data_IF_946442828276
#
_entry.id   IF_946442828276
#
_cell.length_a   1.000
_cell.length_b   1.000
_cell.length_c   1.000
_cell.angle_alpha   90.00
_cell.angle_beta   90.00
_cell.angle_gamma   90.00
#
_symmetry.space_group_name_H-M   'P 1'
#
loop_
_entity.id
_entity.type
_entity.pdbx_description
1 polymer ?
#
# COMPACT_ATOMS: atom_id res chain seq x y z
N UNK A 1 12.00 33.55 -56.16
CA UNK A 1 13.09 32.50 -54.82
C UNK A 1 12.20 33.20 -53.59
N UNK A 2 10.80 32.47 -53.32
CA UNK A 2 10.57 32.42 -52.00
C UNK A 2 11.05 31.94 -50.89
N UNK A 3 12.32 31.34 -50.12
CA UNK A 3 12.61 31.07 -49.01
C UNK A 3 11.38 30.26 -47.80
N UNK A 4 10.98 29.21 -48.00
CA UNK A 4 9.91 28.86 -46.81
C UNK A 4 11.04 28.25 -45.69
N UNK A 5 10.98 28.45 -44.73
CA UNK A 5 11.63 28.09 -43.28
C UNK A 5 11.09 27.50 -42.62
N UNK A 6 10.90 26.02 -42.65
CA UNK A 6 10.65 25.23 -41.99
C UNK A 6 10.79 25.23 -40.65
N UNK A 7 10.46 25.87 -39.81
CA UNK A 7 10.84 25.38 -38.00
C UNK A 7 10.24 23.81 -37.39
N UNK A 8 11.49 23.37 -37.96
CA UNK A 8 11.49 22.05 -36.84
C UNK A 8 10.98 22.11 -35.31
N UNK A 9 9.69 21.35 -34.70
CA UNK A 9 9.50 21.07 -33.43
C UNK A 9 10.35 20.15 -32.94
N UNK A 10 11.73 20.08 -32.05
CA UNK A 10 11.55 19.13 -31.45
C UNK A 10 10.74 18.65 -29.97
N UNK A 11 9.73 17.91 -30.43
CA UNK A 11 9.11 17.06 -29.61
C UNK A 11 10.10 16.63 -28.90
N UNK A 12 10.80 16.73 -27.35
CA UNK A 12 11.27 16.11 -26.54
C UNK A 12 10.29 14.77 -25.97
N UNK A 13 10.19 13.43 -26.73
CA UNK A 13 9.51 12.36 -26.41
C UNK A 13 10.09 11.78 -24.95
N UNK A 14 9.08 11.90 -24.32
CA UNK A 14 9.08 11.68 -23.09
C UNK A 14 9.77 10.14 -22.93
N UNK A 15 10.79 10.03 -21.70
CA UNK A 15 11.28 8.41 -21.88
C UNK A 15 10.60 7.69 -21.57
N UNK A 16 10.19 6.76 -22.44
CA UNK A 16 9.68 5.55 -22.75
C UNK A 16 10.36 4.41 -21.77
N UNK A 17 9.37 4.60 -20.63
CA UNK A 17 10.22 3.28 -19.72
C UNK A 17 9.70 1.92 -20.29
N UNK A 18 10.57 1.76 -20.45
CA UNK A 18 11.15 -0.08 -21.03
C UNK A 18 10.47 -1.22 -20.38
N UNK A 19 9.88 -0.67 -18.94
CA UNK A 19 8.88 -1.41 -17.96
C UNK A 19 8.21 -0.73 -17.22
N UNK A 20 7.20 -1.53 -16.74
CA UNK A 20 6.32 -1.22 -15.85
C UNK A 20 5.05 -2.04 -16.24
N UNK A 21 3.51 -1.10 -17.23
CA UNK A 21 2.77 -1.91 -16.82
C UNK A 21 2.45 -3.18 -17.23
N UNK A 22 2.56 -3.31 -18.90
CA UNK A 22 2.97 -4.54 -19.53
C UNK A 22 4.07 -5.47 -19.22
N UNK A 23 5.13 -4.84 -19.27
CA UNK A 23 6.75 -5.53 -19.32
C UNK A 23 6.97 -5.48 -18.32
N UNK A 24 7.52 -6.34 -16.92
CA UNK A 24 8.08 -6.10 -15.30
C UNK A 24 9.22 -5.24 -15.95
N UNK A 25 9.91 -4.65 -15.02
CA UNK A 25 10.84 -3.74 -14.75
C UNK A 25 11.68 -4.99 -14.04
N UNK A 26 13.10 -5.38 -14.18
CA UNK A 26 13.70 -6.27 -14.02
C UNK A 26 15.05 -5.80 -12.91
N UNK A 27 14.95 -6.56 -11.99
CA UNK A 27 15.88 -6.08 -10.71
C UNK A 27 16.55 -7.79 -10.63
N UNK A 28 17.94 -7.52 -10.81
CA UNK A 28 18.77 -8.93 -10.99
C UNK A 28 17.39 -10.10 -11.31
N UNK A 29 17.22 -11.09 -10.37
CA UNK A 29 16.93 -12.32 -10.75
C UNK A 29 15.09 -12.21 -10.77
N UNK A 30 15.21 -11.25 -9.92
CA UNK A 30 13.47 -10.63 -9.76
C UNK A 30 12.94 -9.45 -10.31
N UNK A 31 11.40 -8.83 -10.33
CA UNK A 31 10.96 -8.25 -11.07
C UNK A 31 9.89 -7.20 -10.31
N UNK A 32 9.62 -6.07 -11.11
CA UNK A 32 8.64 -5.31 -10.68
C UNK A 32 7.64 -4.69 -11.57
N UNK A 33 6.19 -4.81 -11.61
CA UNK A 33 5.29 -4.02 -12.11
C UNK A 33 5.33 -2.43 -11.98
N UNK A 34 4.71 -1.50 -12.57
CA UNK A 34 4.08 0.07 -11.64
C UNK A 34 3.23 0.58 -13.15
N UNK A 35 2.79 1.53 -12.23
CA UNK A 35 1.68 1.76 -12.68
C UNK A 35 1.93 3.49 -12.32
N UNK A 36 1.92 4.38 -13.29
CA UNK A 36 1.85 5.95 -13.20
C UNK A 36 0.40 6.56 -13.19
N UNK A 37 0.32 7.38 -12.39
CA UNK A 37 -0.83 8.02 -12.09
C UNK A 37 -1.63 8.83 -13.45
N UNK A 38 -2.83 8.66 -13.60
CA UNK A 38 -3.32 9.59 -14.59
C UNK A 38 -2.59 11.11 -14.25
N UNK A 39 -2.46 11.82 -15.60
CA UNK A 39 -2.63 13.46 -15.55
C UNK A 39 -0.83 13.66 -15.63
N UNK A 40 0.14 12.78 -15.01
CA UNK A 40 1.45 12.80 -14.16
C UNK A 40 1.53 13.72 -15.61
N UNK A 41 2.69 15.10 -15.04
CA UNK A 41 3.35 15.74 -15.86
C UNK A 41 5.03 15.37 -16.41
N UNK A 42 5.35 14.08 -15.87
CA UNK A 42 6.53 13.54 -16.22
C UNK A 42 7.55 14.25 -14.86
N UNK A 43 7.56 15.22 -14.27
CA UNK A 43 8.49 15.53 -13.27
C UNK A 43 8.19 16.19 -11.97
N UNK A 44 6.92 16.15 -12.16
CA UNK A 44 6.83 16.42 -10.08
C UNK A 44 7.03 15.26 -9.33
N UNK A 45 7.01 15.46 -8.32
CA UNK A 45 7.23 14.59 -7.16
C UNK A 45 6.25 13.43 -7.07
N UNK A 46 6.49 12.55 -7.00
CA UNK A 46 5.07 11.77 -7.24
C UNK A 46 4.77 10.69 -5.43
N UNK A 47 4.09 10.67 -4.68
CA UNK A 47 3.73 9.49 -3.77
C UNK A 47 3.71 8.39 -4.22
N UNK A 48 4.27 7.62 -3.35
CA UNK A 48 4.30 5.82 -3.76
C UNK A 48 3.41 5.16 -3.05
N UNK A 49 2.55 4.07 -3.66
CA UNK A 49 2.05 3.27 -2.99
C UNK A 49 3.24 2.07 -3.34
N UNK A 50 3.87 0.92 -2.25
CA UNK A 50 4.68 -0.05 -2.47
C UNK A 50 2.98 -1.52 -2.26
N UNK A 51 2.43 -2.03 -3.21
CA UNK A 51 1.66 -3.13 -2.95
C UNK A 51 1.87 -4.47 -3.00
N UNK A 52 2.11 -5.37 -2.07
CA UNK A 52 2.45 -6.60 -2.30
C UNK A 52 1.31 -7.15 -2.46
N UNK A 53 1.37 -8.13 -3.58
CA UNK A 53 0.37 -9.05 -4.10
C UNK A 53 0.00 -10.16 -2.95
N UNK A 54 -1.47 -10.61 -3.06
CA UNK A 54 -1.57 -11.87 -2.30
C UNK A 54 -1.11 -13.25 -3.13
N UNK A 55 -0.85 -14.63 -2.38
CA UNK A 55 -0.33 -15.42 -2.52
C UNK A 55 -1.13 -16.11 -3.94
N UNK A 56 -0.10 -16.31 -4.70
CA UNK A 56 -0.23 -16.89 -5.89
C UNK A 56 -0.51 -15.86 -7.07
N UNK A 57 -0.36 -14.83 -7.03
CA UNK A 57 -0.32 -13.66 -7.66
C UNK A 57 0.84 -12.96 -7.91
N UNK A 58 1.06 -12.02 -8.76
CA UNK A 58 2.13 -11.04 -9.57
C UNK A 58 1.62 -9.90 -9.40
N UNK A 59 2.32 -8.57 -9.80
CA UNK A 59 2.17 -7.58 -10.02
C UNK A 59 1.52 -7.08 -11.01
N UNK A 60 1.30 -8.08 -11.93
CA UNK A 60 0.64 -7.60 -13.37
C UNK A 60 -0.92 -7.74 -13.22
N UNK A 61 -1.31 -8.31 -12.22
CA UNK A 61 -2.75 -8.31 -11.64
C UNK A 61 -2.74 -6.77 -10.66
N UNK A 62 -1.77 -6.62 -10.21
CA UNK A 62 -2.31 -5.47 -8.76
C UNK A 62 -2.39 -4.45 -10.12
N UNK A 63 -1.25 -3.88 -10.69
CA UNK A 63 -1.36 -2.91 -11.84
C UNK A 63 -2.83 -2.53 -12.38
N UNK A 64 -3.39 -3.93 -12.57
CA UNK A 64 -4.63 -3.80 -13.21
C UNK A 64 -5.96 -3.75 -12.63
N UNK A 65 -5.54 -4.22 -11.17
CA UNK A 65 -6.66 -4.13 -10.20
C UNK A 65 -7.49 -3.15 -9.91
N UNK A 66 -8.82 -2.73 -9.94
CA UNK A 66 -9.72 -1.41 -10.34
C UNK A 66 -9.64 -0.86 -9.10
N UNK A 67 -9.36 -1.94 -7.52
CA UNK A 67 -9.56 -1.61 -6.64
C UNK A 67 -8.39 -0.71 -5.60
N UNK A 68 -7.47 -1.39 -6.50
CA UNK A 68 -5.60 -0.78 -6.06
C UNK A 68 -5.13 0.03 -7.19
N UNK A 69 -5.09 -0.15 -8.14
CA UNK A 69 -4.29 0.65 -9.76
C UNK A 69 -5.73 1.88 -10.26
N UNK A 70 -6.78 1.37 -9.77
CA UNK A 70 -8.01 2.36 -10.16
C UNK A 70 -8.05 3.95 -8.86
N UNK A 71 -7.59 3.42 -7.76
CA UNK A 71 -7.24 3.50 -6.45
C UNK A 71 -6.31 4.83 -6.51
N UNK A 72 -5.26 4.34 -6.87
CA UNK A 72 -3.69 4.98 -6.85
C UNK A 72 -3.72 5.81 -8.03
N UNK A 73 -4.13 5.74 -9.60
CA UNK A 73 -4.21 6.32 -10.69
C UNK A 73 -4.91 7.50 -10.53
N UNK A 74 -6.44 7.50 -9.78
CA UNK A 74 -6.98 9.14 -9.76
C UNK A 74 -6.01 9.89 -8.91
N UNK A 75 -6.01 9.57 -8.01
CA UNK A 75 -4.99 10.03 -6.59
C UNK A 75 -3.56 10.73 -7.03
N UNK A 76 -2.80 10.86 -8.33
CA UNK A 76 -2.10 11.09 -8.41
C UNK A 76 -0.50 10.01 -7.95
N UNK A 77 -1.40 9.29 -7.47
CA UNK A 77 0.02 7.83 -6.61
C UNK A 77 0.81 6.67 -7.47
N UNK A 78 2.19 6.96 -7.36
CA UNK A 78 2.72 6.07 -8.39
C UNK A 78 2.49 4.58 -7.91
N UNK A 79 1.74 3.33 -7.92
CA UNK A 79 1.67 1.85 -7.88
C UNK A 79 2.59 1.17 -8.39
N UNK A 80 3.54 0.79 -7.41
CA UNK A 80 4.22 -0.31 -7.57
C UNK A 80 4.17 -1.36 -6.97
N UNK A 81 4.35 -2.17 -7.53
CA UNK A 81 4.00 -4.38 -7.52
C UNK A 81 4.63 -4.57 -7.30
N UNK A 82 5.71 -5.20 -6.64
CA UNK A 82 6.82 -6.27 -6.89
C UNK A 82 6.00 -8.06 -6.85
N UNK A 83 6.98 -8.59 -7.35
CA UNK A 83 6.84 -10.47 -7.88
C UNK A 83 7.36 -11.01 -6.94
N UNK A 84 6.97 -11.44 -6.56
CA UNK A 84 7.47 -12.74 -5.20
C UNK A 84 7.83 -14.08 -5.91
N UNK A 85 9.06 -14.41 -5.47
CA UNK A 85 9.49 -16.04 -6.00
C UNK A 85 8.12 -16.90 -5.85
N UNK A 86 8.40 -17.70 -6.36
CA UNK A 86 7.05 -18.35 -6.59
C UNK A 86 5.48 -18.37 -6.21
N UNK A 87 5.56 -16.82 -6.54
CA UNK A 87 4.51 -16.36 -6.69
C UNK A 87 3.99 -15.78 -5.35
N UNK A 88 4.49 -15.56 -4.49
CA UNK A 88 4.81 -16.05 -2.70
C UNK A 88 5.69 -15.18 -2.57
N UNK A 89 5.37 -15.19 -0.70
CA UNK A 89 6.46 -13.86 -0.18
C UNK A 89 7.41 -14.47 0.93
N UNK A 90 8.42 -14.42 1.63
CA UNK A 90 8.86 -14.73 2.82
C UNK A 90 8.86 -13.91 3.74
N UNK A 91 7.76 -13.86 4.84
CA UNK A 91 7.30 -12.40 5.64
C UNK A 91 7.51 -13.19 7.45
N UNK A 92 7.94 -14.86 7.78
CA UNK A 92 7.94 -15.03 8.78
C UNK A 92 9.29 -15.57 9.63
N UNK A 93 10.46 -14.15 8.22
CA UNK A 93 11.46 -14.00 9.19
C UNK A 93 11.91 -12.59 9.32
N UNK A 94 12.58 -12.54 10.18
CA UNK A 94 13.24 -10.98 9.94
C UNK A 94 14.38 -10.97 9.29
N UNK A 95 15.36 -11.62 8.83
CA UNK A 95 16.05 -11.67 7.85
C UNK A 95 15.33 -11.99 6.75
N UNK A 96 14.27 -11.76 6.07
CA UNK A 96 13.62 -11.95 4.83
C UNK A 96 14.09 -11.31 3.71
N UNK A 97 14.77 -12.47 2.73
CA UNK A 97 15.10 -12.02 1.68
C UNK A 97 14.24 -10.58 0.41
N UNK A 98 12.82 -10.86 1.07
CA UNK A 98 11.90 -10.18 0.40
C UNK A 98 11.92 -8.74 0.99
N UNK A 99 12.41 -8.72 2.02
CA UNK A 99 12.38 -6.96 2.38
C UNK A 99 13.71 -6.51 1.67
N UNK A 100 14.38 -7.19 1.48
CA UNK A 100 16.02 -6.29 1.03
C UNK A 100 15.84 -6.27 -0.52
N UNK A 101 14.61 -7.05 -1.28
CA UNK A 101 13.80 -7.00 -2.83
C UNK A 101 12.97 -5.66 -2.64
N UNK A 102 12.35 -5.43 -1.67
CA UNK A 102 11.68 -4.68 -1.28
C UNK A 102 12.54 -3.14 -1.45
N UNK A 103 13.44 -3.35 -0.61
CA UNK A 103 14.09 -2.10 -0.98
C UNK A 103 14.94 -1.68 -2.33
N UNK A 104 15.22 -2.43 -2.90
CA UNK A 104 15.87 -2.62 -3.51
C UNK A 104 15.19 -2.43 -5.05
N UNK A 105 13.42 -2.63 -4.85
CA UNK A 105 12.48 -1.72 -5.97
C UNK A 105 12.20 -0.49 -5.34
N UNK A 106 12.57 -0.07 -3.91
CA UNK A 106 12.13 1.46 -3.61
C UNK A 106 13.12 2.30 -4.10
N UNK A 107 14.31 1.97 -4.41
CA UNK A 107 15.66 2.79 -4.72
C UNK A 107 15.74 2.57 -6.40
N UNK A 108 15.00 1.30 -7.11
CA UNK A 108 15.34 1.69 -8.55
C UNK A 108 13.99 2.78 -9.06
N UNK A 109 12.62 2.56 -7.92
CA UNK A 109 12.05 3.69 -8.41
C UNK A 109 12.45 4.55 -8.39
N UNK A 110 13.54 4.91 -6.94
CA UNK A 110 13.75 6.39 -6.78
C UNK A 110 14.65 6.72 -7.71
N UNK A 111 15.30 6.21 -8.44
CA UNK A 111 16.42 6.20 -9.83
C UNK A 111 15.64 6.91 -11.12
N UNK A 112 14.22 6.07 -11.56
CA UNK A 112 13.62 6.26 -12.47
C UNK A 112 12.42 7.35 -12.51
N UNK A 113 11.95 7.79 -11.33
CA UNK A 113 10.71 8.63 -11.12
C UNK A 113 11.17 9.47 -9.33
N UNK A 114 10.88 11.26 -9.89
CA UNK A 114 10.85 12.22 -8.62
C UNK A 114 10.09 11.10 -7.49
N UNK A 115 10.62 11.25 -6.21
CA UNK A 115 9.79 10.68 -5.41
C UNK A 115 9.72 11.58 -4.55
N UNK A 116 8.12 11.25 -3.80
CA UNK A 116 8.40 12.21 -2.79
C UNK A 116 8.42 11.26 -1.54
N UNK A 117 9.40 11.43 -0.82
CA UNK A 117 9.98 10.50 0.06
C UNK A 117 9.10 10.79 1.44
N UNK A 118 8.43 12.14 1.55
CA UNK A 118 7.60 12.25 2.83
C UNK A 118 6.15 11.23 2.62
N UNK A 119 6.04 10.81 1.48
CA UNK A 119 4.57 9.95 1.11
C UNK A 119 5.00 8.49 0.12
N UNK A 120 5.81 8.05 1.16
CA UNK A 120 6.12 6.45 0.90
C UNK A 120 4.92 5.47 1.55
N UNK A 121 3.96 4.99 1.34
CA UNK A 121 3.03 4.20 1.83
C UNK A 121 3.44 2.52 1.09
N UNK A 122 3.18 1.92 2.34
CA UNK A 122 3.28 0.83 1.52
C UNK A 122 1.92 -0.18 2.32
N UNK A 123 1.58 -0.97 1.70
CA UNK A 123 0.69 -2.32 1.42
C UNK A 123 0.46 -3.35 1.01
N UNK A 124 -0.05 -4.28 0.84
CA UNK A 124 -1.04 -5.65 0.81
C UNK A 124 -2.01 -6.14 1.02
N UNK A 125 -2.52 -7.20 0.41
CA UNK A 125 -3.81 -8.25 0.52
C UNK A 125 -2.55 -9.55 1.31
N UNK A 126 -3.83 -10.20 2.29
CA UNK A 126 -3.40 -11.66 2.58
C UNK A 126 -2.08 -11.97 2.60
N UNK A 127 -1.49 -12.37 2.16
CA UNK A 127 -0.09 -13.20 2.46
C UNK A 127 0.75 -11.45 2.02
N UNK A 128 0.31 -10.74 0.85
CA UNK A 128 0.91 -9.32 1.08
C UNK A 128 0.63 -8.60 1.74
N UNK A 129 -0.03 -8.43 2.64
CA UNK A 129 -0.91 -7.71 3.88
C UNK A 129 0.61 -8.25 4.87
N UNK A 130 0.75 -9.38 4.88
CA UNK A 130 1.82 -10.21 6.27
C UNK A 130 2.94 -9.59 5.56
N UNK A 131 3.52 -9.93 4.39
CA UNK A 131 4.21 -8.70 3.84
C UNK A 131 4.83 -7.35 4.26
N UNK A 132 3.75 -6.86 3.83
CA UNK A 132 3.63 -5.27 3.72
C UNK A 132 3.74 -4.90 5.69
N UNK A 133 2.92 -5.95 6.31
CA UNK A 133 3.36 -6.03 8.04
C UNK A 133 5.29 -6.21 8.05
N UNK A 134 5.43 -7.16 7.78
CA UNK A 134 7.00 -7.45 7.99
C UNK A 134 7.78 -6.23 7.34
N UNK A 135 7.80 -6.04 5.91
CA UNK A 135 8.81 -5.13 5.48
C UNK A 135 8.41 -4.03 6.82
N UNK A 136 8.00 -3.16 7.22
CA UNK A 136 7.30 -1.84 8.13
C UNK A 136 7.85 -2.09 9.32
N UNK A 137 8.16 -3.48 10.35
CA UNK A 137 8.28 -3.57 11.24
C UNK A 137 9.59 -3.93 11.20
N UNK A 138 10.65 -4.36 10.12
CA UNK A 138 12.43 -4.10 9.95
C UNK A 138 12.87 -3.11 9.45
N UNK A 139 11.98 -2.32 8.63
CA UNK A 139 11.92 -1.08 7.53
C UNK A 139 11.44 -0.43 7.17
N UNK A 140 10.92 0.11 8.25
CA UNK A 140 9.70 1.38 8.41
C UNK A 140 9.77 2.57 8.92
N UNK A 141 10.81 3.14 9.23
CA UNK A 141 11.43 4.40 9.79
C UNK A 141 10.62 5.42 9.13
N UNK A 142 10.97 5.35 7.53
CA UNK A 142 10.50 6.50 6.49
C UNK A 142 9.55 6.34 6.27
N UNK A 143 8.63 5.41 6.47
CA UNK A 143 7.45 4.59 5.18
C UNK A 143 6.01 5.68 6.49
N UNK A 144 5.59 6.46 5.51
CA UNK A 144 4.82 6.90 6.21
C UNK A 144 3.25 6.47 6.17
N UNK A 145 2.77 5.29 5.85
CA UNK A 145 1.79 4.63 5.96
C UNK A 145 2.12 3.66 5.69
N UNK A 146 1.81 2.40 6.43
CA UNK A 146 1.21 0.69 6.24
C UNK A 146 -0.61 0.80 5.97
N UNK A 147 -1.05 0.22 4.46
CA UNK A 147 -1.72 -0.01 3.88
C UNK A 147 -2.43 -1.59 4.30
N UNK A 148 -2.87 -2.08 5.37
CA UNK A 148 -2.82 -3.74 5.56
C UNK A 148 -4.20 -4.03 5.27
N UNK A 149 -4.65 -5.55 4.42
CA UNK A 149 -6.02 -5.27 3.97
C UNK A 149 -5.70 -7.44 4.37
N UNK A 150 -6.84 -7.86 5.21
CA UNK A 150 -7.02 -8.81 5.61
C UNK A 150 -5.43 -9.92 5.96
N UNK A 151 -4.48 -9.14 6.24
CA UNK A 151 -3.62 -10.06 7.14
C UNK A 151 -2.78 -9.67 7.97
N UNK A 152 -2.20 -9.92 9.27
CA UNK A 152 -1.43 -9.14 10.21
C UNK A 152 -0.49 -10.35 10.49
N UNK A 153 0.94 -9.97 10.96
CA UNK A 153 1.71 -10.64 11.79
C UNK A 153 1.41 -11.23 13.19
N UNK A 154 2.08 -12.03 13.92
CA UNK A 154 1.75 -12.15 15.39
C UNK A 154 1.77 -10.87 15.67
N UNK A 155 0.94 -10.73 16.94
CA UNK A 155 0.71 -9.45 17.87
C UNK A 155 2.33 -8.96 18.59
N UNK A 156 2.86 -10.31 19.09
CA UNK A 156 3.98 -10.51 19.86
C UNK A 156 5.23 -10.33 19.47
N UNK A 157 5.23 -9.83 17.84
CA UNK A 157 6.47 -9.96 16.66
C UNK A 157 7.15 -8.62 17.42
N UNK A 158 8.52 -9.07 17.18
CA UNK A 158 9.45 -8.50 17.67
C UNK A 158 9.99 -6.98 16.19
N UNK A 159 9.81 -5.76 16.13
CA UNK A 159 9.72 -4.92 15.40
C UNK A 159 10.92 -4.01 15.83
N UNK A 160 11.81 -3.91 14.77
CA UNK A 160 12.95 -2.88 15.27
C UNK A 160 12.33 -1.79 14.80
N UNK A 161 11.55 -1.16 13.80
CA UNK A 161 11.18 0.21 12.93
C UNK A 161 9.88 0.15 13.54
N UNK A 162 9.01 0.96 13.22
CA UNK A 162 7.14 1.48 12.79
C UNK A 162 7.09 2.75 11.76
N UNK A 163 6.02 2.45 10.70
CA UNK A 163 6.20 3.60 10.32
C UNK A 163 5.06 4.26 11.06
N UNK A 164 4.94 5.95 10.11
CA UNK A 164 4.20 7.16 10.79
C UNK A 164 2.63 7.02 11.02
N UNK A 165 2.59 6.07 10.69
CA UNK A 165 0.35 5.96 10.31
C UNK A 165 0.69 4.11 9.60
N UNK A 166 -0.60 3.65 10.64
CA UNK A 166 -1.50 2.22 10.25
C UNK A 166 -2.47 2.65 10.24
N UNK A 167 -3.27 1.56 9.10
CA UNK A 167 -4.61 2.10 8.36
C UNK A 167 -4.72 0.12 8.28
N UNK A 168 -5.34 -0.67 9.07
CA UNK A 168 -5.95 -2.19 8.87
C UNK A 168 -7.57 -2.30 8.42
N UNK A 169 -7.56 -3.13 7.85
CA UNK A 169 -9.00 -3.16 7.20
C UNK A 169 -8.69 -4.91 7.60
N UNK A 170 -9.68 -5.54 7.78
CA UNK A 170 -10.12 -6.77 8.24
C UNK A 170 -11.46 -6.90 8.17
N UNK A 171 -12.20 -8.24 7.52
CA UNK A 171 -13.39 -8.99 7.48
C UNK A 171 -13.23 -9.75 8.84
N UNK A 172 -14.83 -9.79 9.20
CA UNK A 172 -15.33 -10.63 10.76
C UNK A 172 -15.58 -12.17 10.00
N UNK A 173 -15.81 -12.37 8.81
CA UNK A 173 -16.26 -13.58 8.51
C UNK A 173 -15.00 -14.42 7.46
N UNK A 174 -13.45 -13.69 7.65
CA UNK A 174 -12.58 -14.05 6.80
C UNK A 174 -12.58 -15.73 7.02
N UNK A 175 -12.61 -16.22 6.11
CA UNK A 175 -12.20 -18.13 6.66
C UNK A 175 -11.24 -18.40 5.87
N UNK A 176 -10.17 -17.53 5.08
CA UNK A 176 -9.41 -17.83 4.22
C UNK A 176 -7.59 -17.30 5.71
N UNK A 177 -8.04 -16.15 6.15
CA UNK A 177 -7.13 -16.18 7.30
C UNK A 177 -8.25 -15.01 8.39
N UNK A 178 -8.53 -16.08 9.26
CA UNK A 178 -9.36 -16.01 10.03
C UNK A 178 -8.98 -14.78 11.18
N UNK A 179 -10.17 -13.97 11.29
CA UNK A 179 -10.41 -12.89 11.86
C UNK A 179 -9.58 -12.98 13.21
N UNK A 180 -8.04 -12.27 13.62
CA UNK A 180 -7.56 -12.55 14.87
C UNK A 180 -8.07 -11.98 15.98
N UNK A 181 -9.12 -12.61 16.25
CA UNK A 181 -9.78 -11.72 17.65
C UNK A 181 -9.01 -12.15 18.84
N UNK A 182 -8.70 -11.00 19.81
CA UNK A 182 -7.86 -11.25 21.02
C UNK A 182 -8.42 -12.19 21.81
N UNK A 183 -7.94 -12.30 23.36
CA UNK A 183 -8.34 -12.50 24.53
C UNK A 183 -9.49 -12.39 24.79
N UNK A 184 -10.95 -12.90 25.24
CA UNK A 184 -12.44 -12.41 25.28
C UNK A 184 -13.04 -12.04 24.07
N UNK A 185 -12.63 -12.17 22.90
CA UNK A 185 -12.93 -11.43 21.35
C UNK A 185 -12.67 -10.38 21.60
N UNK A 186 -11.69 -9.85 22.06
CA UNK A 186 -11.38 -8.59 20.78
C UNK A 186 -10.67 -8.29 19.78
N UNK A 187 -12.08 -7.49 19.57
CA UNK A 187 -11.79 -7.11 17.87
C UNK A 187 -10.63 -6.17 17.34
N UNK A 188 -10.49 -5.10 18.65
CA UNK A 188 -9.11 -4.33 18.50
C UNK A 188 -8.07 -4.83 18.23
N UNK A 189 -7.74 -6.61 18.09
CA UNK A 189 -6.31 -7.27 18.35
C UNK A 189 -5.41 -7.32 16.96
N UNK A 190 -6.49 -7.23 15.71
CA UNK A 190 -5.34 -6.92 14.67
C UNK A 190 -4.43 -5.63 14.34
N UNK A 191 -4.68 -4.48 15.44
CA UNK A 191 -3.72 -3.62 15.18
C UNK A 191 -3.18 -3.30 16.58
N UNK A 192 -3.18 -4.21 17.68
CA UNK A 192 -2.43 -4.40 19.11
C UNK A 192 -0.85 -4.09 19.16
N UNK A 193 -0.26 -4.89 18.38
CA UNK A 193 0.97 -4.60 17.85
C UNK A 193 1.61 -3.30 18.06
N UNK A 194 0.90 -2.62 16.76
CA UNK A 194 0.92 -1.43 16.67
C UNK A 194 0.83 -0.24 17.12
N UNK A 195 -0.20 -0.58 18.22
CA UNK A 195 -0.78 0.64 19.10
C UNK A 195 0.25 0.30 20.24
N UNK A 196 0.75 -0.73 20.82
CA UNK A 196 1.74 -1.03 21.71
C UNK A 196 3.01 -0.22 21.41
N UNK A 197 3.48 -0.45 20.03
CA UNK A 197 4.76 0.00 19.24
C UNK A 197 5.21 1.67 19.69
N UNK A 198 3.53 2.24 18.93
CA UNK A 198 3.09 3.89 18.78
C UNK A 198 3.09 4.38 20.55
N UNK A 199 3.06 3.25 21.55
CA UNK A 199 2.28 3.55 22.68
C UNK A 199 0.98 5.09 22.76
N UNK A 200 -0.20 3.96 22.29
CA UNK A 200 -1.54 4.61 21.48
C UNK A 200 -2.15 4.53 23.56
N UNK A 201 -2.55 5.90 23.72
CA UNK A 201 -3.82 5.66 24.48
C UNK A 201 -4.93 4.93 24.19
N UNK A 202 -5.90 5.09 24.71
CA UNK A 202 -7.44 4.93 24.89
C UNK A 202 -8.18 4.90 23.28
N UNK A 203 -8.56 4.09 22.05
CA UNK A 203 -8.60 4.44 21.06
C UNK A 203 -10.20 5.32 20.83
N UNK A 204 -11.06 5.36 19.86
CA UNK A 204 -12.13 5.97 20.27
C UNK A 204 -12.49 5.29 19.02
N UNK A 205 -14.30 4.89 18.88
CA UNK A 205 -14.96 4.73 17.76
C UNK A 205 -15.33 5.98 16.96
N UNK A 206 -14.82 5.86 15.77
CA UNK A 206 -15.10 7.11 14.80
C UNK A 206 -16.36 7.02 13.67
N UNK A 207 -17.29 5.92 14.00
CA UNK A 207 -18.66 5.71 13.22
C UNK A 207 -18.40 4.74 12.21
N UNK A 208 -19.39 4.55 11.58
CA UNK A 208 -19.33 3.64 10.58
C UNK A 208 -19.21 4.54 9.20
N UNK A 209 -18.64 3.82 8.05
CA UNK A 209 -18.88 4.23 6.80
C UNK A 209 -19.14 3.31 6.21
N UNK A 210 -19.59 3.52 4.43
CA UNK A 210 -19.42 3.07 3.79
C UNK A 210 -19.50 3.54 1.94
N UNK A 211 -18.79 2.79 1.05
CA UNK A 211 -18.67 3.28 -0.17
C UNK A 211 -19.49 2.45 -0.78
N UNK A 212 -20.25 1.28 -0.76
CA UNK A 212 -21.42 0.66 -1.49
C UNK A 212 -22.30 0.50 -0.45
N UNK A 213 -23.55 0.80 -1.26
CA UNK A 213 -24.47 0.19 0.33
C UNK A 213 -24.54 -0.99 0.66
N UNK A 214 -24.08 -2.06 0.11
CA UNK A 214 -23.89 -3.66 0.70
C UNK A 214 -22.70 -3.73 1.60
N UNK A 215 -21.94 -2.78 1.92
CA UNK A 215 -20.28 -3.08 2.35
C UNK A 215 -19.94 -1.90 3.28
N UNK A 216 -20.88 -1.76 5.03
CA UNK A 216 -21.00 -1.15 6.38
C UNK A 216 -19.19 -1.34 6.62
N UNK A 217 -18.43 -0.36 7.07
CA UNK A 217 -17.09 -0.64 7.59
C UNK A 217 -17.07 0.20 8.81
N UNK A 218 -16.72 -0.13 9.80
CA UNK A 218 -17.30 0.44 11.28
C UNK A 218 -15.53 0.82 11.79
N UNK A 219 -15.35 1.97 11.97
CA UNK A 219 -13.65 2.69 11.98
C UNK A 219 -13.78 2.85 13.62
N UNK A 220 -12.32 2.26 14.42
CA UNK A 220 -11.76 2.98 15.32
C UNK A 220 -10.40 3.62 15.02
N UNK A 221 -10.35 4.18 15.69
CA UNK A 221 -8.97 5.39 15.46
C UNK A 221 -8.68 5.27 16.84
N UNK A 222 -7.02 5.43 17.10
CA UNK A 222 -5.96 6.27 18.12
C UNK A 222 -5.21 6.85 17.28
N UNK A 223 -5.56 7.95 18.00
CA UNK A 223 -4.99 9.37 17.29
C UNK A 223 -3.93 9.76 18.81
N UNK A 224 -4.24 9.35 19.97
CA UNK A 224 -3.15 9.60 20.90
C UNK A 224 -2.40 8.65 21.20
N UNK A 225 -1.22 8.84 20.56
CA UNK A 225 -0.11 7.67 20.74
C UNK A 225 1.28 8.83 20.81
N UNK A 226 2.50 8.23 21.23
CA UNK A 226 3.40 9.16 21.65
C UNK A 226 4.33 9.53 20.01
N UNK A 227 4.02 8.87 18.94
CA UNK A 227 4.22 8.72 17.69
C UNK A 227 2.94 8.09 16.78
N UNK A 228 2.86 8.98 15.95
CA UNK A 228 1.92 8.33 14.82
C UNK A 228 0.51 8.91 15.10
N UNK A 229 -0.22 6.86 14.82
CA UNK A 229 -1.74 6.77 14.45
C UNK A 229 -1.73 5.61 13.92
N UNK A 230 -3.10 4.94 14.69
CA UNK A 230 -3.62 3.74 13.99
C UNK A 230 -4.94 3.79 13.69
N UNK A 231 -4.93 3.07 12.98
CA UNK A 231 -6.69 3.56 11.92
C UNK A 231 -7.20 1.83 12.10
N UNK A 232 -8.09 1.20 12.61
CA UNK A 232 -8.78 0.24 12.10
C UNK A 232 -10.24 0.12 11.94
N UNK A 233 -10.45 -0.52 10.50
CA UNK A 233 -11.94 -0.66 9.78
C UNK A 233 -11.68 -2.32 9.99
N UNK A 234 -13.05 -2.52 10.50
CA UNK A 234 -13.84 -3.79 10.28
C UNK A 234 -15.08 -3.94 9.59
N UNK A 235 -15.29 -4.75 8.54
CA UNK A 235 -16.55 -4.89 7.90
C UNK A 235 -16.89 -6.86 7.85
N UNK A 236 -18.23 -6.72 7.80
CA UNK A 236 -18.72 -7.60 7.82
C UNK A 236 -18.83 -8.94 6.97
N UNK A 237 -17.85 -9.05 6.01
CA UNK A 237 -17.52 -9.73 5.16
C UNK A 237 -16.22 -10.55 5.19
N UNK A 238 -16.34 -11.88 4.62
CA UNK A 238 -14.85 -12.19 4.53
C UNK A 238 -13.52 -11.65 3.84
N UNK A 239 -13.10 -12.75 3.03
CA UNK A 239 -11.80 -12.46 2.45
C UNK A 239 -11.33 -11.65 0.80
N UNK A 240 -11.35 -10.42 1.65
CA UNK A 240 -11.14 -9.39 -0.13
C UNK A 240 -10.76 -7.91 0.45
N UNK A 241 -10.67 -7.13 -0.63
CA UNK A 241 -10.24 -5.95 -0.78
C UNK A 241 -11.58 -5.14 -0.75
N UNK A 242 -11.86 -4.69 0.15
CA UNK A 242 -13.03 -3.52 0.51
C UNK A 242 -13.26 -2.70 -0.73
N UNK A 243 -14.70 -2.71 -1.12
CA UNK A 243 -14.76 -1.32 -2.30
C UNK A 243 -14.63 0.05 -1.72
N UNK A 244 -13.85 0.65 -2.48
CA UNK A 244 -12.99 1.72 -1.97
C UNK A 244 -12.11 2.38 -0.47
N UNK A 245 -11.86 1.16 0.02
CA UNK A 245 -11.02 1.55 0.91
C UNK A 245 -9.80 1.53 0.54
N UNK A 246 -9.06 1.62 -0.22
CA UNK A 246 -7.40 2.09 -0.41
C UNK A 246 -7.44 3.76 -1.10
N UNK A 247 -8.81 3.76 -1.99
CA UNK A 247 -9.15 4.96 -2.56
C UNK A 247 -9.59 5.79 -1.07
N UNK A 248 -10.14 5.65 -0.23
CA UNK A 248 -10.27 6.41 1.46
C UNK A 248 -9.35 7.11 1.88
N UNK A 249 -8.60 5.71 2.19
CA UNK A 249 -7.03 5.69 2.38
C UNK A 249 -6.51 7.20 2.13
N UNK A 250 -6.11 6.64 0.77
CA UNK A 250 -5.47 7.54 -0.03
C UNK A 250 -5.84 9.08 0.16
N UNK A 251 -7.19 9.23 -0.10
CA UNK A 251 -7.95 10.95 -0.01
C UNK A 251 -7.59 11.32 1.20
N UNK A 252 -7.63 10.79 2.19
CA UNK A 252 -7.82 11.08 3.63
C UNK A 252 -5.99 11.47 4.24
N UNK A 253 -5.25 10.94 3.33
CA UNK A 253 -3.74 11.11 3.79
C UNK A 253 -2.91 12.31 2.54
N UNK A 254 -3.76 12.12 1.88
CA UNK A 254 -3.36 13.14 0.75
C UNK A 254 -4.04 14.58 0.85
N UNK A 255 -4.91 14.72 1.77
CA UNK A 255 -6.04 16.20 1.70
C UNK A 255 -6.73 16.25 0.90
N UNK A 256 -7.05 15.07 0.22
CA UNK A 256 -8.28 15.08 -0.92
C UNK A 256 -9.75 14.87 -0.68
N UNK A 257 -10.45 15.64 -1.63
CA UNK A 257 -11.98 15.54 -1.54
C UNK A 257 -12.19 14.19 -2.05
N UNK A 258 -13.07 13.12 -1.26
CA UNK A 258 -13.38 12.23 -1.11
C UNK A 258 -13.97 11.90 -2.48
N UNK A 259 -13.27 10.96 -3.49
CA UNK A 259 -13.40 10.78 -4.92
C UNK A 259 -13.60 9.73 -5.12
N UNK A 260 -14.77 9.02 -5.88
CA UNK A 260 -15.31 7.68 -5.67
C UNK A 260 -16.09 7.42 -6.96
N UNK A 261 -15.64 5.94 -7.75
CA UNK A 261 -16.20 5.54 -8.52
C UNK A 261 -17.65 5.23 -8.02
#
# INVERSE_FOLDING_TARGET
>A
MRWCIALLWLVLAAPVLACGLEDPCKLGDRSYHLRVPNGWDGTSPLPVLLHFHGWGRQGDLIVNHQRIAGATRRRGVLLVAPNGLGRSWDFRRADSRDIAFARAVLDDVRRLYPVDEGRIYVSGYSWGSNMAWRFVCEDGADVAALLGISGVLPQDTDCATAPGEIRQVYGLRDEVLPFPAGPGGDETWPVKLWRDRLSCGAGRDAGDWQQVSFLTLARREWTRCARGRVTLDLHPGGHFIPHGWIARQLDEMLGLPPSYP
#
